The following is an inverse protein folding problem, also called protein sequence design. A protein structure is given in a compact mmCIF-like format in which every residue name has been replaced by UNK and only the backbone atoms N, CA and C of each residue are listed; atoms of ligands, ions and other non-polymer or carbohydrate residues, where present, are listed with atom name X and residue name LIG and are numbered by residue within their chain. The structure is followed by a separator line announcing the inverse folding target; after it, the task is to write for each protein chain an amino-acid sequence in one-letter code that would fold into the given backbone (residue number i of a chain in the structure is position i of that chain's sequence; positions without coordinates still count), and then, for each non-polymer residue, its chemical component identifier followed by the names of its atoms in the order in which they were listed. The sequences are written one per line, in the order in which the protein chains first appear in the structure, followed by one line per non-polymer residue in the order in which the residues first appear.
data_IF_468399840902
#
_entry.id   IF_468399840902
#
_cell.length_a   1.000
_cell.length_b   1.000
_cell.length_c   1.000
_cell.angle_alpha   90.00
_cell.angle_beta   90.00
_cell.angle_gamma   90.00
#
_symmetry.space_group_name_H-M   'P 1'
#
loop_
_entity.id
_entity.type
_entity.pdbx_description
1 polymer ?
#
# COMPACT_ATOMS: atom_id res chain seq x y z
N UNK A 1 50.49 12.47 -46.65
CA UNK A 1 49.16 13.13 -45.68
C UNK A 1 49.23 12.99 -44.44
N UNK A 2 49.16 13.74 -43.59
CA UNK A 2 49.58 13.52 -42.25
C UNK A 2 49.23 12.86 -40.73
N UNK A 3 50.51 13.35 -40.20
CA UNK A 3 50.26 12.54 -39.08
C UNK A 3 49.50 13.96 -37.80
N UNK A 4 48.77 13.36 -37.11
CA UNK A 4 48.47 14.47 -36.00
C UNK A 4 48.24 13.43 -34.49
N UNK A 5 49.53 13.96 -34.12
CA UNK A 5 49.71 14.12 -32.10
C UNK A 5 48.45 15.24 -31.66
N UNK A 6 47.48 14.51 -30.56
CA UNK A 6 47.35 15.75 -30.04
C UNK A 6 47.28 15.17 -28.45
N UNK A 7 48.45 15.82 -27.89
CA UNK A 7 49.03 15.88 -26.38
C UNK A 7 47.91 16.40 -25.11
N UNK A 8 47.67 15.87 -24.14
CA UNK A 8 47.05 16.06 -22.77
C UNK A 8 46.27 17.86 -22.89
N UNK A 9 45.45 17.55 -21.58
CA UNK A 9 46.72 18.08 -20.21
C UNK A 9 45.98 17.17 -18.99
N UNK A 10 46.54 17.18 -17.90
CA UNK A 10 46.17 16.66 -16.48
C UNK A 10 45.06 17.40 -16.21
N UNK A 11 44.52 16.43 -14.50
CA UNK A 11 43.78 17.12 -14.07
C UNK A 11 43.18 16.38 -12.84
N UNK A 12 44.24 16.01 -11.91
CA UNK A 12 43.91 16.39 -10.37
C UNK A 12 42.98 15.40 -9.94
N UNK A 13 43.03 14.16 -9.45
CA UNK A 13 41.67 13.96 -8.27
C UNK A 13 42.83 14.40 -6.95
N UNK A 14 42.15 14.98 -6.17
CA UNK A 14 42.51 15.26 -4.68
C UNK A 14 41.83 13.57 -4.07
N UNK A 15 43.31 13.33 -3.02
CA UNK A 15 43.31 11.94 -2.37
C UNK A 15 42.79 12.86 -1.01
N UNK A 16 41.73 12.75 -0.66
CA UNK A 16 40.92 13.55 0.55
C UNK A 16 41.13 12.53 2.17
N UNK A 17 42.06 13.17 2.92
CA UNK A 17 41.67 12.60 4.15
C UNK A 17 42.44 11.54 4.71
N UNK A 18 43.83 11.15 4.76
CA UNK A 18 44.86 10.88 5.83
C UNK A 18 44.60 12.48 6.73
N UNK A 19 43.91 12.48 7.48
CA UNK A 19 44.33 13.77 8.55
C UNK A 19 44.08 12.96 10.02
N UNK A 20 45.11 12.13 10.73
CA UNK A 20 46.13 12.91 11.47
C UNK A 20 45.11 12.99 13.26
N UNK A 21 45.44 12.42 14.09
CA UNK A 21 45.31 12.17 15.38
C UNK A 21 46.30 10.66 16.28
N UNK A 22 47.30 10.84 15.66
CA UNK A 22 48.14 10.16 17.16
C UNK A 22 48.38 10.93 18.59
N UNK A 23 48.14 10.27 19.40
CA UNK A 23 48.34 10.56 21.28
C UNK A 23 48.00 11.59 21.40
N UNK A 24 46.93 10.89 22.62
CA UNK A 24 47.63 11.45 23.96
C UNK A 24 47.41 9.91 24.80
N UNK A 25 48.27 9.39 25.82
CA UNK A 25 48.48 8.43 26.10
C UNK A 25 47.70 8.24 28.16
N UNK A 26 47.45 7.61 28.41
CA UNK A 26 47.51 7.38 30.17
C UNK A 26 46.59 7.86 31.09
N UNK A 27 45.36 6.65 31.25
CA UNK A 27 45.19 6.10 32.64
C UNK A 27 44.09 6.95 33.15
N UNK A 28 43.11 6.16 33.39
CA UNK A 28 42.76 6.10 34.58
C UNK A 28 40.83 5.69 35.25
N UNK A 29 40.72 4.82 36.27
CA UNK A 29 39.68 4.67 36.99
C UNK A 29 38.36 4.23 36.30
N UNK A 30 38.16 2.78 37.01
CA UNK A 30 36.78 2.28 36.91
C UNK A 30 35.57 3.36 36.90
N UNK A 31 34.65 3.08 36.70
CA UNK A 31 32.90 3.08 36.50
C UNK A 31 32.25 2.58 35.85
N UNK A 32 31.30 0.75 37.18
CA UNK A 32 30.45 0.21 36.46
C UNK A 32 29.25 1.42 36.25
N UNK A 33 28.93 1.55 35.19
CA UNK A 33 27.49 1.92 35.48
C UNK A 33 27.15 0.90 34.05
N UNK A 34 26.59 -0.12 34.49
CA UNK A 34 25.49 -0.51 33.62
C UNK A 34 24.49 -0.07 32.65
N UNK A 35 24.70 0.81 31.76
CA UNK A 35 23.82 1.41 30.63
C UNK A 35 23.11 0.46 30.39
N UNK A 36 21.78 0.80 30.99
CA UNK A 36 20.79 0.38 31.15
C UNK A 36 20.15 0.96 29.75
N UNK A 37 20.11 -0.18 28.17
CA UNK A 37 19.97 0.80 27.12
C UNK A 37 18.34 0.52 27.05
N UNK A 38 18.26 1.82 26.95
CA UNK A 38 16.70 2.41 27.19
C UNK A 38 16.81 2.26 25.41
N UNK A 39 16.40 0.75 24.95
CA UNK A 39 15.97 0.72 23.61
C UNK A 39 14.51 1.80 23.84
N UNK A 40 14.78 2.95 22.59
CA UNK A 40 13.92 3.95 22.67
C UNK A 40 13.28 3.37 21.58
N UNK A 41 12.23 3.37 22.14
CA UNK A 41 11.01 2.61 21.30
C UNK A 41 10.49 3.48 20.08
N UNK A 42 10.53 3.16 18.68
CA UNK A 42 10.69 4.38 17.75
C UNK A 42 9.24 5.15 17.85
N UNK A 43 9.12 5.97 18.13
CA UNK A 43 7.58 6.36 18.44
C UNK A 43 6.94 5.92 17.45
N UNK A 44 5.81 5.11 18.21
CA UNK A 44 4.91 4.60 17.04
C UNK A 44 3.36 5.59 16.44
N UNK A 45 3.28 5.58 15.05
CA UNK A 45 2.88 6.65 14.36
C UNK A 45 1.21 6.37 14.75
N UNK A 46 0.83 7.82 15.30
CA UNK A 46 -0.86 7.93 15.45
C UNK A 46 -1.45 7.37 14.29
N UNK A 47 -2.77 6.76 15.17
CA UNK A 47 -3.72 6.32 13.84
C UNK A 47 -4.24 7.55 13.10
N UNK A 48 -4.56 8.74 13.40
CA UNK A 48 -4.55 9.87 12.70
C UNK A 48 -3.84 9.84 11.50
N UNK A 49 -2.51 10.21 11.94
CA UNK A 49 -0.99 10.42 10.66
C UNK A 49 -1.59 9.26 9.47
N UNK A 50 -1.43 7.92 10.46
CA UNK A 50 -1.63 6.76 9.25
C UNK A 50 -2.94 6.83 8.25
N UNK A 51 -3.96 7.26 8.31
CA UNK A 51 -5.31 7.55 8.19
C UNK A 51 -5.24 9.20 6.98
N UNK A 52 -4.54 9.95 7.78
CA UNK A 52 -4.33 11.19 6.87
C UNK A 52 -3.27 10.88 5.30
N UNK A 53 -1.88 10.25 5.87
CA UNK A 53 -1.28 9.00 4.84
C UNK A 53 -1.99 8.57 3.60
N UNK A 54 -3.14 7.64 3.96
CA UNK A 54 -4.04 6.66 3.35
C UNK A 54 -4.50 7.70 2.36
N UNK A 55 -5.37 8.63 2.65
CA UNK A 55 -6.32 9.43 1.81
C UNK A 55 -5.21 10.69 1.01
N UNK A 56 -4.36 10.79 1.40
CA UNK A 56 -3.14 11.45 0.54
C UNK A 56 -2.57 10.58 -0.51
N UNK A 57 -2.09 9.26 -0.22
CA UNK A 57 -1.76 8.20 -1.50
C UNK A 57 -2.88 7.69 -2.44
N UNK A 58 -4.24 7.85 -1.57
CA UNK A 58 -5.35 7.15 -2.13
C UNK A 58 -5.69 8.66 -3.04
N UNK A 59 -5.73 10.03 -2.84
CA UNK A 59 -6.02 10.94 -3.84
C UNK A 59 -5.14 11.15 -5.02
N UNK A 60 -3.92 10.80 -5.25
CA UNK A 60 -2.48 10.48 -5.71
C UNK A 60 -2.71 9.48 -6.68
N UNK A 61 -3.53 8.67 -6.29
CA UNK A 61 -3.87 7.36 -7.06
C UNK A 61 -4.49 7.77 -7.95
N UNK A 62 -6.16 8.25 -7.57
CA UNK A 62 -7.27 8.65 -8.39
C UNK A 62 -6.63 9.67 -9.40
N UNK A 63 -5.49 10.63 -9.23
CA UNK A 63 -5.04 11.51 -10.11
C UNK A 63 -4.79 10.46 -11.74
N UNK A 64 -4.11 9.21 -11.15
CA UNK A 64 -3.40 8.04 -12.06
C UNK A 64 -2.15 8.35 -11.90
N UNK A 65 -1.48 8.92 -10.74
CA UNK A 65 -0.22 9.17 -10.56
C UNK A 65 0.77 7.70 -10.77
N UNK A 66 1.75 7.38 -10.81
CA UNK A 66 2.21 6.15 -10.72
C UNK A 66 2.81 5.70 -9.37
N UNK A 67 2.08 4.19 -9.22
CA UNK A 67 2.58 3.83 -7.43
C UNK A 67 3.63 4.18 -6.92
N UNK A 68 4.90 3.74 -7.56
CA UNK A 68 6.04 4.31 -7.12
C UNK A 68 6.22 5.72 -7.16
N UNK A 69 5.96 6.40 -7.80
CA UNK A 69 6.22 8.18 -7.71
C UNK A 69 5.68 8.58 -6.38
N UNK A 70 4.25 7.84 -5.84
CA UNK A 70 3.77 8.14 -4.76
C UNK A 70 4.36 7.57 -3.31
N UNK A 71 4.86 6.49 -3.73
CA UNK A 71 5.59 5.67 -2.78
C UNK A 71 6.68 6.25 -2.39
N UNK A 72 7.40 7.15 -3.16
CA UNK A 72 8.49 7.92 -3.03
C UNK A 72 8.55 9.09 -2.46
N UNK A 73 7.26 9.90 -2.80
CA UNK A 73 6.94 11.25 -2.60
C UNK A 73 6.42 11.24 -1.10
N UNK A 74 5.67 10.37 -0.43
CA UNK A 74 4.81 9.99 0.78
C UNK A 74 6.62 9.32 1.64
N UNK A 75 7.35 9.09 1.24
CA UNK A 75 7.98 8.59 2.24
C UNK A 75 7.70 6.62 2.30
N UNK A 76 6.94 5.96 1.91
CA UNK A 76 6.17 5.64 2.39
C UNK A 76 6.97 3.47 2.09
N UNK A 77 7.00 2.52 2.90
CA UNK A 77 7.67 1.72 2.29
C UNK A 77 6.49 0.32 1.48
N UNK A 78 6.96 -0.32 0.80
CA UNK A 78 6.71 -0.89 -0.07
C UNK A 78 5.27 -1.57 0.50
N UNK A 79 5.74 -2.35 2.23
CA UNK A 79 4.40 -3.15 2.57
C UNK A 79 3.49 -2.07 2.63
N UNK A 80 3.51 -1.23 3.19
CA UNK A 80 2.61 -0.03 3.33
C UNK A 80 1.91 0.73 2.00
N UNK A 81 2.47 0.21 1.37
CA UNK A 81 2.48 0.74 -0.54
C UNK A 81 0.96 -0.63 -0.70
N UNK A 82 1.39 -1.52 -0.56
CA UNK A 82 0.93 -2.82 -0.63
C UNK A 82 -0.50 -2.78 -0.24
N UNK A 83 -0.61 -2.81 1.16
CA UNK A 83 -1.46 -2.71 2.47
C UNK A 83 -2.60 -1.14 1.61
N UNK A 84 -2.18 0.16 1.86
CA UNK A 84 -2.99 0.62 0.58
C UNK A 84 -3.61 0.56 -0.49
N UNK A 85 -3.00 0.07 -1.34
CA UNK A 85 -3.81 -0.45 -3.10
C UNK A 85 -4.87 -1.48 -2.67
N UNK A 86 -4.41 -2.54 -1.56
CA UNK A 86 -5.43 -3.59 -1.35
C UNK A 86 -6.34 -2.93 -0.81
N UNK A 87 -6.57 -2.11 0.19
CA UNK A 87 -7.62 -0.93 0.86
C UNK A 87 -8.46 -0.06 0.07
N UNK A 88 -7.64 0.83 -1.07
CA UNK A 88 -8.43 0.52 -2.27
C UNK A 88 -9.50 -0.31 -3.30
N UNK A 89 -8.33 -0.99 -3.33
CA UNK A 89 -9.10 -2.34 -4.21
C UNK A 89 -10.82 -2.96 -3.52
N UNK A 90 -10.21 -2.91 -2.45
CA UNK A 90 -11.63 -3.32 -1.89
C UNK A 90 -12.52 -1.97 -1.25
N UNK A 91 -12.54 -1.19 -1.19
CA UNK A 91 -12.91 0.08 -1.56
C UNK A 91 -14.07 0.10 -2.72
N UNK A 92 -13.50 -0.47 -3.83
CA UNK A 92 -14.19 -0.31 -4.97
C UNK A 92 -15.18 -1.19 -5.19
N UNK A 93 -14.61 -2.38 -5.09
CA UNK A 93 -15.29 -3.91 -4.38
C UNK A 93 -16.42 -3.97 -3.86
N UNK A 94 -16.44 -2.88 -2.68
CA UNK A 94 -17.43 -2.73 -1.93
C UNK A 94 -18.76 -1.85 -2.28
N UNK A 95 -18.33 -0.31 -3.28
CA UNK A 95 -19.25 0.02 -3.86
C UNK A 95 -19.53 -0.88 -5.55
N UNK A 96 -18.95 -2.00 -5.80
CA UNK A 96 -19.59 -2.72 -7.21
C UNK A 96 -20.49 -4.16 -6.42
N UNK A 97 -20.33 -4.03 -4.97
CA UNK A 97 -21.69 -5.38 -4.53
C UNK A 97 -22.96 -4.87 -3.60
N UNK A 98 -23.90 -3.83 -4.28
CA UNK A 98 -25.15 -3.84 -3.78
C UNK A 98 -25.76 -4.71 -4.67
N UNK A 99 -25.94 -5.43 -2.93
CA UNK A 99 -26.85 -7.03 -3.02
C UNK A 99 -28.11 -6.49 -2.65
N UNK A 100 -28.70 -7.12 -3.51
CA UNK A 100 -30.22 -6.74 -2.87
C UNK A 100 -30.82 -8.66 -2.82
N UNK A 101 -31.30 -8.44 -1.94
CA UNK A 101 -32.43 -9.90 -1.36
C UNK A 101 -33.53 -10.05 -1.85
N UNK A 102 -34.08 -10.84 -2.23
CA UNK A 102 -35.51 -11.16 -2.52
C UNK A 102 -36.32 -12.37 -2.14
N UNK A 103 -37.19 -12.06 -1.49
CA UNK A 103 -37.89 -13.68 -1.65
C UNK A 103 -38.86 -14.21 -2.68
N UNK A 104 -38.20 -15.12 -3.42
CA UNK A 104 -39.22 -15.97 -4.22
C UNK A 104 -41.03 -15.34 -4.56
N UNK A 105 -41.59 -15.09 -3.81
CA UNK A 105 -43.25 -15.05 -3.34
C UNK A 105 -43.22 -13.59 -4.25
N UNK A 106 -42.17 -12.49 -4.04
CA UNK A 106 -42.12 -11.61 -4.46
C UNK A 106 -41.44 -11.22 -5.60
N UNK A 107 -40.68 -12.13 -6.61
CA UNK A 107 -40.63 -12.13 -7.30
C UNK A 107 -41.84 -12.80 -8.91
N UNK A 108 -42.00 -11.63 -9.83
CA UNK A 108 -42.61 -12.61 -11.05
C UNK A 108 -42.74 -14.17 -11.58
N UNK A 109 -43.38 -14.60 -11.48
CA UNK A 109 -43.35 -16.36 -11.81
C UNK A 109 -42.57 -16.69 -12.96
N UNK A 110 -42.50 -15.49 -14.27
CA UNK A 110 -41.47 -15.90 -15.03
C UNK A 110 -40.48 -16.19 -14.82
N UNK A 111 -39.79 -14.74 -14.13
CA UNK A 111 -38.26 -14.79 -13.32
C UNK A 111 -38.08 -15.81 -12.20
N UNK A 112 -38.93 -16.21 -11.81
CA UNK A 112 -38.88 -17.63 -10.77
C UNK A 112 -38.90 -18.93 -11.32
N UNK A 113 -39.39 -19.01 -12.75
CA UNK A 113 -39.65 -20.04 -13.72
C UNK A 113 -37.69 -20.37 -13.70
N UNK A 114 -37.04 -19.16 -14.45
CA UNK A 114 -36.06 -19.26 -14.97
C UNK A 114 -35.10 -19.39 -13.80
N UNK A 115 -35.09 -19.14 -12.69
CA UNK A 115 -34.49 -18.98 -11.51
C UNK A 115 -34.32 -20.54 -10.98
N UNK A 116 -35.28 -20.96 -11.10
CA UNK A 116 -35.46 -22.55 -10.58
C UNK A 116 -36.03 -22.77 -9.33
N UNK A 117 -36.34 -21.72 -8.31
CA UNK A 117 -36.73 -21.55 -7.30
C UNK A 117 -38.10 -21.74 -6.87
N UNK A 118 -38.57 -21.84 -5.57
CA UNK A 118 -39.98 -21.38 -5.23
C UNK A 118 -40.11 -20.00 -4.41
N UNK A 119 -41.12 -20.07 -4.49
CA UNK A 119 -42.18 -18.82 -3.46
C UNK A 119 -41.31 -18.91 -2.03
N UNK A 120 -40.44 -19.55 -1.73
CA UNK A 120 -40.22 -20.00 -0.41
C UNK A 120 -38.97 -19.23 0.11
N UNK A 121 -38.11 -19.46 -1.30
CA UNK A 121 -36.53 -19.13 -1.93
C UNK A 121 -36.48 -18.11 -1.48
N UNK A 122 -35.24 -17.96 -1.05
CA UNK A 122 -34.30 -16.56 -1.02
C UNK A 122 -33.27 -16.41 -2.07
N UNK A 123 -33.43 -15.18 -3.29
CA UNK A 123 -32.20 -14.80 -4.26
C UNK A 123 -31.73 -13.90 -3.73
N UNK A 124 -29.95 -13.74 -3.53
CA UNK A 124 -29.39 -12.75 -3.67
C UNK A 124 -29.05 -12.33 -5.02
N UNK A 125 -28.93 -10.93 -5.25
CA UNK A 125 -28.76 -10.44 -6.55
C UNK A 125 -27.70 -9.34 -6.60
N UNK A 126 -26.82 -9.57 -7.11
CA UNK A 126 -25.56 -8.44 -7.33
C UNK A 126 -25.51 -7.66 -8.45
N UNK A 127 -25.61 -6.02 -8.47
CA UNK A 127 -25.41 -5.29 -9.61
C UNK A 127 -24.04 -5.14 -9.61
N UNK A 128 -24.08 -5.76 -11.06
CA UNK A 128 -23.21 -5.03 -11.94
C UNK A 128 -23.43 -4.15 -12.88
N UNK A 129 -22.53 -3.58 -14.01
CA UNK A 129 -22.48 -2.76 -14.49
C UNK A 129 -23.47 -2.82 -15.68
N UNK A 130 -23.71 -3.65 -16.37
CA UNK A 130 -23.90 -4.72 -17.55
C UNK A 130 -25.49 -5.03 -17.10
N UNK A 131 -25.53 -5.28 -15.90
CA UNK A 131 -27.04 -5.74 -14.64
C UNK A 131 -27.00 -6.42 -13.37
N UNK A 132 -28.00 -7.41 -13.59
CA UNK A 132 -28.07 -8.18 -11.88
C UNK A 132 -27.75 -9.51 -12.19
N UNK A 133 -26.56 -9.99 -11.50
CA UNK A 133 -26.29 -11.51 -11.64
C UNK A 133 -26.77 -12.17 -10.45
N UNK A 134 -27.39 -13.30 -10.36
CA UNK A 134 -27.89 -14.10 -9.06
C UNK A 134 -27.00 -14.94 -8.77
N UNK A 135 -26.62 -14.89 -7.30
CA UNK A 135 -25.72 -15.17 -6.53
C UNK A 135 -25.76 -16.40 -6.27
N UNK A 136 -26.64 -16.63 -4.99
CA UNK A 136 -27.50 -17.24 -4.30
C UNK A 136 -28.81 -17.33 -4.39
N UNK A 137 -29.24 -18.82 -4.43
CA UNK A 137 -30.20 -19.67 -4.72
C UNK A 137 -30.16 -20.14 -2.91
N UNK A 138 -31.03 -19.73 -1.82
CA UNK A 138 -31.27 -21.15 -0.66
C UNK A 138 -32.65 -21.26 -0.44
N UNK A 139 -32.85 -22.51 -1.10
CA UNK A 139 -33.57 -23.40 -1.37
C UNK A 139 -34.65 -23.81 -0.43
N UNK A 140 -35.85 -23.57 0.40
CA UNK A 140 -36.33 -23.99 1.69
C UNK A 140 -37.06 -25.65 1.22
N UNK A 141 -35.93 -26.41 2.21
CA UNK A 141 -35.97 -27.91 2.06
C UNK A 141 -37.47 -28.10 3.25
#
# INVERSE_FOLDING_TARGET
MEKKNITSPANITPNFNEASAMATSERSEMSDTTASEKKMRKPRRSAQEIQAEYEEFKALFQEGRPVLEISRTLGIRKSQTDSYLMKISLEQHKRSLSYGVCEGHRLPDSIRDILGGDRKDIFKFERVEDGVLVKLHISHI
#
